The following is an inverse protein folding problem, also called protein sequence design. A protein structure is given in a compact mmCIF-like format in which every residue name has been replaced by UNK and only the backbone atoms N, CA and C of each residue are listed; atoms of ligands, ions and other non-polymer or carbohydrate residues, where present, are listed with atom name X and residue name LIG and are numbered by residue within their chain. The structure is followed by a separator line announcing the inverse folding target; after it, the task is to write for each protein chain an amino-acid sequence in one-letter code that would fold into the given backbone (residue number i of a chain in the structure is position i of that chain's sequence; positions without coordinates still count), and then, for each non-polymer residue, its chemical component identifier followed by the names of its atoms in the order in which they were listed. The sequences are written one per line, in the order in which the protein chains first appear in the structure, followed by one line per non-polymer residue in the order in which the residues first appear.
data_IF_848260384776
#
_entry.id   IF_848260384776
#
_cell.length_a   1.000
_cell.length_b   1.000
_cell.length_c   1.000
_cell.angle_alpha   90.00
_cell.angle_beta   90.00
_cell.angle_gamma   90.00
#
_symmetry.space_group_name_H-M   'P 1'
#
loop_
_entity.id
_entity.type
_entity.pdbx_description
1 polymer ?
#
# COMPACT_ATOMS: atom_id res chain seq x y z
N UNK A 1 -58.65 37.86 13.99
CA UNK A 1 -57.38 37.57 13.38
C UNK A 1 -56.80 38.68 12.46
N UNK A 2 -57.62 39.71 12.46
CA UNK A 2 -56.41 40.70 11.80
C UNK A 2 -55.92 41.56 12.39
N UNK A 3 -56.13 41.75 13.97
CA UNK A 3 -55.17 42.39 14.68
C UNK A 3 -54.21 41.72 15.23
N UNK A 4 -54.08 40.22 15.43
CA UNK A 4 -53.19 39.59 15.41
C UNK A 4 -52.12 39.68 14.43
N UNK A 5 -52.56 39.65 13.00
CA UNK A 5 -51.45 39.57 11.74
C UNK A 5 -50.91 41.19 11.64
N UNK A 6 -51.31 42.28 11.96
CA UNK A 6 -50.89 43.60 12.44
C UNK A 6 -50.28 43.88 13.44
N UNK A 7 -50.32 43.08 14.47
CA UNK A 7 -49.71 42.62 15.75
C UNK A 7 -48.04 42.56 15.60
N UNK A 8 -48.25 41.33 14.68
CA UNK A 8 -47.03 39.98 14.24
C UNK A 8 -45.99 40.99 13.27
N UNK A 9 -46.71 42.19 12.29
CA UNK A 9 -46.17 42.70 11.57
C UNK A 9 -45.02 43.89 11.65
N UNK A 10 -45.87 44.47 12.87
CA UNK A 10 -44.96 45.44 14.10
C UNK A 10 -44.31 45.24 14.49
N UNK A 11 -44.33 43.89 15.55
CA UNK A 11 -42.80 43.23 16.03
C UNK A 11 -42.06 42.92 15.58
N UNK A 12 -42.23 42.10 13.62
CA UNK A 12 -41.80 41.82 13.29
C UNK A 12 -40.56 43.27 12.69
N UNK A 13 -40.60 44.01 12.30
CA UNK A 13 -40.64 45.58 11.67
C UNK A 13 -39.51 45.90 12.61
N UNK A 14 -39.67 46.03 14.56
CA UNK A 14 -39.68 46.38 15.36
C UNK A 14 -38.27 45.61 15.99
N UNK A 15 -38.19 44.48 15.64
CA UNK A 15 -37.15 43.42 15.92
C UNK A 15 -36.59 42.89 14.72
N UNK A 16 -36.57 43.05 13.30
CA UNK A 16 -35.89 42.52 12.46
C UNK A 16 -34.27 42.27 12.64
N UNK A 17 -33.85 43.24 13.24
CA UNK A 17 -32.60 42.91 13.13
C UNK A 17 -31.95 41.77 13.89
N UNK A 18 -33.07 41.21 14.93
CA UNK A 18 -32.76 40.06 15.84
C UNK A 18 -33.39 38.57 15.08
N UNK A 19 -34.28 38.87 14.66
CA UNK A 19 -34.87 37.76 13.37
C UNK A 19 -33.96 37.81 12.18
N UNK A 20 -33.40 38.58 11.83
CA UNK A 20 -32.35 38.67 10.75
C UNK A 20 -30.77 37.64 11.26
N UNK A 21 -30.56 37.83 12.80
CA UNK A 21 -29.20 37.45 12.98
C UNK A 21 -29.92 35.82 13.10
N UNK A 22 -31.05 35.42 13.62
CA UNK A 22 -31.49 34.06 14.28
C UNK A 22 -31.62 33.61 12.69
N UNK A 23 -31.75 34.08 11.62
CA UNK A 23 -32.11 33.52 10.51
C UNK A 23 -30.50 33.10 9.90
N UNK A 24 -29.77 33.99 9.78
CA UNK A 24 -28.17 33.73 9.12
C UNK A 24 -27.56 33.05 9.90
N UNK A 25 -28.01 32.77 11.74
CA UNK A 25 -27.05 31.57 11.97
C UNK A 25 -28.02 30.09 12.08
N UNK A 26 -29.16 30.19 11.42
CA UNK A 26 -29.78 29.11 10.93
C UNK A 26 -29.38 28.76 9.65
N UNK A 27 -29.44 29.75 8.93
CA UNK A 27 -28.60 29.50 7.68
C UNK A 27 -26.98 28.38 7.41
N UNK A 28 -26.42 29.45 8.42
CA UNK A 28 -24.92 29.32 8.45
C UNK A 28 -24.60 27.96 8.88
N UNK A 29 -25.77 27.56 9.79
CA UNK A 29 -26.17 26.13 10.44
C UNK A 29 -26.47 25.25 9.48
N UNK A 30 -26.98 25.56 8.70
CA UNK A 30 -27.79 24.30 7.57
C UNK A 30 -26.87 24.71 6.38
N UNK A 31 -26.20 25.29 5.98
CA UNK A 31 -25.25 24.84 5.14
C UNK A 31 -24.11 24.66 5.49
N UNK A 32 -23.10 24.62 6.97
CA UNK A 32 -22.35 23.54 7.59
C UNK A 32 -22.67 22.32 7.81
N UNK A 33 -23.60 22.01 8.56
CA UNK A 33 -24.21 20.84 8.57
C UNK A 33 -24.23 20.16 6.75
N UNK A 34 -25.36 20.53 5.73
CA UNK A 34 -25.25 19.69 4.52
C UNK A 34 -24.06 19.85 3.90
N UNK A 35 -22.75 20.72 4.24
CA UNK A 35 -21.56 20.71 3.13
C UNK A 35 -20.68 19.67 3.89
N UNK A 36 -20.53 19.55 5.22
CA UNK A 36 -19.92 18.40 5.63
C UNK A 36 -20.75 16.72 5.71
N UNK A 37 -22.06 16.94 5.83
CA UNK A 37 -22.70 15.57 5.78
C UNK A 37 -22.85 15.15 3.98
N UNK A 38 -22.31 15.70 3.16
CA UNK A 38 -21.88 15.72 1.70
C UNK A 38 -20.98 15.33 1.67
N UNK A 39 -19.91 16.10 2.55
CA UNK A 39 -18.02 15.22 2.52
C UNK A 39 -18.17 14.24 2.50
N UNK A 40 -18.48 13.67 3.81
CA UNK A 40 -17.79 12.51 4.59
C UNK A 40 -19.00 11.42 3.65
N UNK A 41 -20.13 11.62 3.23
CA UNK A 41 -20.94 10.61 2.05
C UNK A 41 -20.38 10.66 1.08
N UNK A 42 -19.67 11.70 0.54
CA UNK A 42 -19.53 11.68 -0.63
C UNK A 42 -17.59 10.94 -0.59
N UNK A 43 -17.02 11.04 0.34
CA UNK A 43 -15.62 10.11 0.64
C UNK A 43 -15.85 8.80 0.59
N UNK A 44 -17.09 8.72 1.84
CA UNK A 44 -17.09 6.75 1.92
C UNK A 44 -17.80 6.56 0.44
N UNK A 45 -18.60 6.89 -0.30
CA UNK A 45 -18.68 6.13 -1.57
C UNK A 45 -18.07 6.05 -2.46
N UNK A 46 -17.29 7.17 -2.61
CA UNK A 46 -15.56 7.36 -3.85
C UNK A 46 -14.65 5.89 -3.42
N UNK A 47 -14.55 5.78 -1.72
CA UNK A 47 -13.81 5.17 -1.60
C UNK A 47 -14.22 3.74 -2.07
N UNK A 48 -15.54 3.54 -1.39
CA UNK A 48 -16.34 1.85 -1.55
C UNK A 48 -16.64 1.89 -2.86
N UNK A 49 -16.55 2.80 -3.88
CA UNK A 49 -16.47 2.48 -5.27
C UNK A 49 -15.06 2.09 -5.69
N UNK A 50 -14.10 2.87 -5.27
CA UNK A 50 -12.63 2.35 -5.62
C UNK A 50 -12.12 1.53 -5.25
N UNK A 51 -12.26 0.95 -3.83
CA UNK A 51 -12.18 -0.27 -3.20
C UNK A 51 -13.00 -1.62 -4.21
N UNK A 52 -14.31 -1.56 -4.83
CA UNK A 52 -14.50 -2.62 -5.62
C UNK A 52 -14.37 -2.44 -6.95
N UNK A 53 -13.94 -1.72 -7.72
CA UNK A 53 -13.08 -1.47 -8.75
C UNK A 53 -11.72 -1.74 -8.88
N UNK A 54 -11.26 -2.10 -7.43
CA UNK A 54 -9.96 -2.58 -7.75
C UNK A 54 -10.04 -3.84 -6.97
N UNK A 55 -10.95 -4.25 -6.32
CA UNK A 55 -11.03 -5.78 -5.92
C UNK A 55 -10.30 -5.69 -4.76
N UNK A 56 -10.01 -4.40 -3.55
CA UNK A 56 -9.59 -4.39 -2.47
C UNK A 56 -9.71 -5.83 -1.66
N UNK A 57 -8.58 -6.75 -1.14
CA UNK A 57 -8.37 -7.59 -0.47
C UNK A 57 -9.11 -7.34 1.17
N UNK A 58 -9.59 -8.17 1.81
CA UNK A 58 -10.23 -8.44 2.98
C UNK A 58 -8.75 -8.77 4.21
N UNK A 59 -8.15 -9.47 4.37
CA UNK A 59 -6.81 -10.13 4.51
C UNK A 59 -5.86 -9.95 4.15
N UNK A 60 -5.14 -10.03 4.37
CA UNK A 60 -3.16 -10.42 4.14
C UNK A 60 -3.03 -11.32 5.37
N UNK A 61 -2.31 -12.07 4.65
CA UNK A 61 -1.45 -12.75 5.62
C UNK A 61 0.78 -12.86 5.04
N UNK A 62 1.19 -12.43 6.13
CA UNK A 62 2.45 -12.64 5.62
C UNK A 62 2.86 -14.16 6.63
N UNK A 63 3.58 -14.65 5.75
CA UNK A 63 4.18 -15.84 6.73
C UNK A 63 5.27 -16.00 5.52
N UNK A 64 5.84 -17.02 6.24
CA UNK A 64 7.51 -17.78 5.56
C UNK A 64 7.08 -19.22 5.34
N UNK A 65 7.76 -19.17 4.06
CA UNK A 65 7.62 -20.48 3.07
C UNK A 65 6.12 -20.91 2.60
N UNK A 66 5.39 -20.13 2.16
CA UNK A 66 3.98 -20.38 1.60
C UNK A 66 3.81 -21.26 0.39
N UNK A 67 4.12 -22.59 0.83
CA UNK A 67 3.86 -23.87 -0.28
C UNK A 67 2.24 -23.49 -0.91
N UNK A 68 2.40 -24.17 -2.22
CA UNK A 68 0.78 -24.69 -2.74
C UNK A 68 0.21 -25.33 -2.38
N UNK A 69 0.60 -26.25 -1.44
CA UNK A 69 -0.46 -27.17 -0.29
C UNK A 69 -1.09 -26.38 0.11
N UNK A 70 -0.46 -25.15 1.47
CA UNK A 70 -0.80 -24.51 2.37
C UNK A 70 -1.95 -23.30 1.80
N UNK A 71 -1.52 -22.74 0.81
CA UNK A 71 -2.52 -21.75 0.06
C UNK A 71 -3.47 -23.25 -0.31
N UNK A 72 -3.93 -23.70 -1.19
CA UNK A 72 -4.88 -24.77 -1.82
C UNK A 72 -5.64 -25.12 -0.28
N UNK A 73 -5.13 -25.22 1.11
CA UNK A 73 -6.11 -25.59 1.89
C UNK A 73 -7.01 -24.00 2.72
N UNK A 74 -6.13 -23.49 2.34
CA UNK A 74 -6.41 -21.98 2.56
C UNK A 74 -7.72 -21.33 1.51
N UNK A 75 -7.77 -21.90 0.19
CA UNK A 75 -8.24 -21.60 -0.57
C UNK A 75 -9.83 -22.20 -0.05
N UNK A 76 -10.14 -23.64 -0.03
CA UNK A 76 -10.65 -24.75 0.69
C UNK A 76 -11.42 -24.24 1.98
N UNK A 77 -11.02 -23.40 2.75
CA UNK A 77 -11.19 -22.61 4.00
C UNK A 77 -13.29 -22.30 3.54
N UNK A 78 -13.75 -22.49 4.55
CA UNK A 78 -15.19 -21.83 4.57
C UNK A 78 -15.38 -20.40 4.65
N UNK A 79 -15.65 -19.50 3.63
CA UNK A 79 -15.94 -18.21 3.94
C UNK A 79 -14.53 -17.54 3.14
N UNK A 80 -13.97 -17.90 2.55
CA UNK A 80 -12.43 -17.32 1.63
C UNK A 80 -13.34 -17.85 -0.07
N UNK A 81 -13.69 -16.69 -0.33
CA UNK A 81 -13.93 -16.32 -2.09
C UNK A 81 -12.85 -16.47 -2.75
N UNK A 82 -11.73 -16.49 -2.39
CA UNK A 82 -10.49 -16.26 -3.64
C UNK A 82 -9.64 -15.97 -2.52
N UNK A 83 -8.17 -16.36 -2.43
CA UNK A 83 -6.97 -16.54 -2.17
C UNK A 83 -5.95 -16.80 -3.09
N UNK A 84 -4.71 -15.67 -2.91
CA UNK A 84 -3.49 -15.51 -4.24
C UNK A 84 -2.27 -15.05 -3.01
N UNK A 85 -1.25 -16.34 -3.56
CA UNK A 85 -0.04 -16.13 -3.21
C UNK A 85 0.86 -14.39 -3.90
N UNK A 86 1.48 -13.88 -3.67
CA UNK A 86 2.52 -12.91 -3.62
C UNK A 86 3.71 -12.89 -2.79
N UNK A 87 4.71 -12.18 -3.53
CA UNK A 87 6.10 -11.63 -2.68
C UNK A 87 6.45 -10.56 -2.92
N UNK A 88 5.87 -9.79 -1.06
CA UNK A 88 6.47 -8.66 -1.22
C UNK A 88 7.90 -8.27 -0.58
N UNK A 89 8.37 -7.64 -1.26
CA UNK A 89 9.86 -6.90 -1.22
C UNK A 89 10.18 -5.46 -1.08
N UNK A 90 11.34 -5.37 -0.72
CA UNK A 90 11.91 -4.14 -1.28
C UNK A 90 12.63 -3.75 -1.59
N UNK A 91 12.79 -2.66 -3.07
CA UNK A 91 13.65 -2.12 -3.78
C UNK A 91 13.87 -0.75 -3.43
N UNK A 92 15.40 -0.33 -3.43
CA UNK A 92 15.76 1.06 -3.15
C UNK A 92 15.81 1.93 -4.19
N UNK A 93 15.90 3.14 -4.28
CA UNK A 93 15.94 4.06 -5.39
C UNK A 93 16.96 5.61 -5.10
N UNK A 94 17.84 5.33 -5.13
CA UNK A 94 18.97 6.27 -4.99
C UNK A 94 18.41 7.82 -5.72
N UNK A 95 18.12 8.24 -5.52
CA UNK A 95 18.28 9.98 -5.62
C UNK A 95 18.85 11.17 -4.91
N UNK A 96 19.46 12.25 -5.32
CA UNK A 96 19.90 13.15 -4.94
C UNK A 96 20.26 13.08 -3.73
N UNK A 97 20.96 11.73 -3.68
CA UNK A 97 22.15 11.53 -2.81
C UNK A 97 21.25 10.51 -1.13
N UNK A 98 20.16 10.37 -1.28
CA UNK A 98 18.88 9.64 -0.30
C UNK A 98 18.93 8.54 -0.99
N UNK A 99 18.41 7.74 -0.14
CA UNK A 99 17.44 6.40 -0.54
C UNK A 99 15.97 6.76 -0.42
N UNK A 100 15.28 6.24 -1.47
CA UNK A 100 14.00 5.91 -1.57
C UNK A 100 13.79 4.44 -1.34
N UNK A 101 12.31 4.07 -0.77
CA UNK A 101 11.92 2.79 -0.63
C UNK A 101 10.76 2.32 -1.30
N UNK A 102 10.94 1.16 -2.42
CA UNK A 102 9.83 1.37 -2.87
C UNK A 102 9.42 -0.16 -2.47
N UNK A 103 8.03 -0.59 -1.82
CA UNK A 103 7.24 -1.57 -1.61
C UNK A 103 6.96 -2.24 -2.53
N UNK A 104 7.26 -3.20 -3.18
CA UNK A 104 7.39 -4.28 -4.25
C UNK A 104 6.55 -5.40 -3.85
N UNK A 105 5.36 -5.52 -5.11
CA UNK A 105 4.38 -6.73 -4.53
C UNK A 105 4.95 -7.53 -6.39
N UNK A 106 4.46 -8.75 -6.06
CA UNK A 106 4.50 -9.82 -7.45
C UNK A 106 2.77 -9.74 -7.60
N UNK A 107 2.21 -10.14 -8.64
CA UNK A 107 0.83 -10.16 -9.37
C UNK A 107 0.85 -11.46 -9.90
N UNK A 108 -0.06 -12.43 -9.70
CA UNK A 108 -0.29 -13.32 -10.53
C UNK A 108 -0.94 -13.03 -11.78
N UNK A 109 -1.15 -14.02 -12.81
CA UNK A 109 -1.19 -13.71 -13.97
C UNK A 109 -3.11 -13.71 -14.10
N UNK A 110 -4.21 -13.78 -13.23
CA UNK A 110 -5.16 -14.37 -13.30
C UNK A 110 -6.19 -13.05 -13.15
N UNK A 111 -7.08 -13.06 -15.15
CA UNK A 111 -7.74 -11.83 -14.63
C UNK A 111 -8.72 -11.41 -13.84
N UNK A 112 -8.79 -12.69 -12.78
CA UNK A 112 -9.79 -11.98 -11.65
C UNK A 112 -8.59 -12.24 -10.13
N UNK A 113 -8.01 -11.21 -10.64
CA UNK A 113 -6.80 -10.90 -9.33
C UNK A 113 -7.29 -10.82 -8.01
N UNK A 114 -7.06 -10.92 -6.86
CA UNK A 114 -7.66 -10.80 -5.50
C UNK A 114 -7.58 -9.06 -5.36
N UNK A 115 -6.29 -8.23 -5.98
CA UNK A 115 -6.14 -7.14 -6.17
C UNK A 115 -6.00 -6.08 -7.72
N UNK A 116 -6.64 -5.91 -7.69
CA UNK A 116 -6.37 -4.99 -9.57
C UNK A 116 -5.74 -3.54 -9.18
N UNK A 117 -5.17 -3.34 -9.05
CA UNK A 117 -4.39 -1.62 -9.26
C UNK A 117 -4.76 -0.96 -10.28
N UNK A 118 -5.63 0.31 -9.96
CA UNK A 118 -6.00 1.45 -11.54
C UNK A 118 -4.53 1.58 -12.46
N UNK A 119 -4.70 1.11 -13.34
CA UNK A 119 -3.47 2.10 -14.12
C UNK A 119 -3.96 3.69 -15.02
N UNK A 120 -3.07 4.15 -14.14
CA UNK A 120 -3.49 6.02 -14.62
C UNK A 120 -2.86 6.17 -15.73
N UNK A 121 -1.17 6.13 -16.35
CA UNK A 121 -0.50 5.92 -17.44
C UNK A 121 0.01 4.69 -17.84
N UNK A 122 0.38 4.35 -19.15
CA UNK A 122 1.43 3.37 -19.68
C UNK A 122 -0.12 2.08 -19.49
N UNK A 123 0.65 1.08 -19.40
CA UNK A 123 0.61 -0.13 -19.84
C UNK A 123 -0.31 -0.64 -18.52
N UNK A 124 -1.31 -1.54 -18.67
CA UNK A 124 -2.29 -2.02 -17.89
C UNK A 124 -1.26 -3.26 -17.45
N UNK A 125 -1.28 -3.82 -16.19
CA UNK A 125 -0.38 -5.02 -15.46
C UNK A 125 -0.66 -6.11 -16.52
N UNK A 126 0.00 -6.85 -17.09
CA UNK A 126 0.28 -8.20 -17.42
C UNK A 126 1.53 -8.79 -17.46
N UNK A 127 1.65 -9.65 -17.66
CA UNK A 127 2.50 -11.19 -17.31
C UNK A 127 3.47 -10.95 -18.58
N UNK A 128 3.39 -10.34 -19.56
CA UNK A 128 3.90 -10.47 -21.00
C UNK A 128 5.52 -9.85 -21.13
N UNK A 129 5.01 -8.61 -20.44
CA UNK A 129 6.04 -7.17 -20.67
C UNK A 129 7.08 -7.64 -19.42
N UNK A 130 8.57 -7.37 -19.18
CA UNK A 130 9.75 -7.16 -17.98
C UNK A 130 9.80 -5.25 -17.86
N UNK A 131 9.39 -5.14 -16.39
CA UNK A 131 9.38 -4.18 -15.65
C UNK A 131 8.55 -4.02 -14.58
N UNK A 132 8.40 -3.02 -14.70
CA UNK A 132 7.43 -2.02 -13.12
C UNK A 132 6.64 -1.51 -13.52
N UNK A 133 5.08 -1.60 -12.68
CA UNK A 133 4.47 -0.62 -12.55
C UNK A 133 4.87 0.08 -11.05
N UNK A 134 4.90 1.34 -11.23
CA UNK A 134 5.06 2.58 -9.82
C UNK A 134 3.88 3.16 -9.82
N UNK A 135 4.18 3.51 -8.46
CA UNK A 135 2.85 4.19 -7.66
C UNK A 135 3.27 5.74 -8.65
N UNK A 136 2.25 6.35 -8.82
CA UNK A 136 1.70 7.13 -9.35
C UNK A 136 2.64 8.96 -8.48
N UNK A 137 2.29 9.05 -7.05
CA UNK A 137 2.98 10.18 -6.49
C UNK A 137 4.17 10.24 -6.52
N UNK A 138 4.73 8.67 -6.16
CA UNK A 138 6.45 8.30 -5.94
C UNK A 138 7.10 8.82 -7.58
N UNK A 139 6.59 8.05 -8.74
CA UNK A 139 6.94 8.99 -10.05
C UNK A 139 6.97 10.23 -10.33
N UNK A 140 5.80 10.83 -10.14
CA UNK A 140 5.75 12.67 -9.87
C UNK A 140 6.77 13.05 -9.24
N UNK A 141 7.08 12.99 -7.87
CA UNK A 141 7.97 13.26 -7.25
C UNK A 141 9.63 13.13 -7.62
N UNK A 142 9.58 11.76 -7.96
CA UNK A 142 11.18 11.92 -8.76
C UNK A 142 11.44 12.41 -10.25
N UNK A 143 10.19 12.56 -10.59
CA UNK A 143 10.08 13.05 -12.32
C UNK A 143 10.17 11.83 -13.34
N UNK A 144 9.83 10.59 -12.97
CA UNK A 144 10.02 9.77 -13.47
C UNK A 144 8.54 9.09 -14.61
N UNK A 145 8.90 8.93 -15.86
CA UNK A 145 7.91 8.80 -16.72
C UNK A 145 8.00 7.51 -17.34
N UNK A 146 6.27 7.26 -17.86
CA UNK A 146 6.90 5.75 -18.33
C UNK A 146 7.70 5.49 -19.68
N UNK A 147 8.15 4.07 -19.76
CA UNK A 147 9.20 3.87 -20.56
C UNK A 147 10.49 4.07 -19.98
N UNK A 148 11.16 4.51 -18.97
CA UNK A 148 11.73 5.37 -18.56
C UNK A 148 12.71 4.08 -17.83
N UNK A 149 14.30 3.46 -18.08
CA UNK A 149 15.27 2.93 -17.58
C UNK A 149 15.22 3.03 -16.54
N UNK A 150 15.13 2.52 -15.14
CA UNK A 150 15.60 3.18 -13.84
C UNK A 150 16.53 2.07 -13.17
N UNK A 151 17.23 2.64 -12.27
CA UNK A 151 18.27 1.80 -11.82
C UNK A 151 17.64 1.69 -10.12
N UNK A 152 17.21 0.01 -9.59
CA UNK A 152 16.92 0.12 -8.17
C UNK A 152 17.91 -0.76 -7.28
N UNK A 153 17.51 -1.11 -6.24
CA UNK A 153 18.63 -2.35 -5.26
C UNK A 153 17.87 -3.29 -4.98
N UNK A 154 17.90 -4.49 -5.14
CA UNK A 154 17.17 -5.37 -4.63
C UNK A 154 18.37 -6.68 -4.14
N UNK A 155 18.18 -6.47 -2.63
CA UNK A 155 19.04 -7.52 -1.82
C UNK A 155 20.66 -6.83 -2.11
N UNK A 156 20.91 -5.53 -2.07
CA UNK A 156 22.07 -5.38 -2.05
C UNK A 156 22.51 -4.68 -4.23
N UNK A 157 21.80 -5.78 -4.78
CA UNK A 157 22.71 -5.93 -5.75
C UNK A 157 21.41 -4.71 -6.58
N UNK A 158 22.55 -4.17 -7.99
CA UNK A 158 21.50 -2.78 -8.95
C UNK A 158 20.98 -3.70 -9.66
N UNK A 159 19.61 -3.75 -9.97
CA UNK A 159 19.25 -3.94 -11.27
C UNK A 159 18.28 -2.83 -12.28
N UNK A 160 18.30 -3.39 -12.94
CA UNK A 160 17.85 -2.22 -14.25
C UNK A 160 16.29 -2.69 -14.50
N UNK A 161 14.96 -1.54 -14.73
CA UNK A 161 14.11 -2.35 -15.11
C UNK A 161 13.39 -1.00 -15.68
N UNK A 162 12.58 -1.16 -16.50
CA UNK A 162 11.72 -0.19 -17.55
C UNK A 162 10.52 0.11 -16.79
N UNK A 163 10.10 1.41 -16.48
CA UNK A 163 8.87 1.82 -16.22
C UNK A 163 8.22 1.37 -17.29
N UNK A 164 6.64 1.15 -16.71
CA UNK A 164 5.73 -0.01 -17.85
C UNK A 164 4.31 0.99 -17.82
N UNK A 165 4.03 1.29 -16.77
CA UNK A 165 3.14 2.10 -16.25
C UNK A 165 3.24 2.90 -14.77
N UNK A 166 1.91 3.65 -14.74
CA UNK A 166 1.76 4.15 -13.43
C UNK A 166 0.63 3.95 -12.66
N UNK A 167 0.74 3.40 -11.73
CA UNK A 167 -0.40 2.90 -11.21
C UNK A 167 -0.99 3.52 -9.59
N UNK A 168 -2.21 3.42 -9.11
CA UNK A 168 -2.92 3.74 -7.55
C UNK A 168 -3.04 1.97 -7.21
N UNK A 169 -2.86 2.73 -6.02
CA UNK A 169 -3.38 1.02 -5.20
C UNK A 169 -4.18 1.44 -3.89
N UNK A 170 -5.58 0.11 -4.05
CA UNK A 170 -6.07 0.84 -3.14
C UNK A 170 -5.63 0.10 -1.64
N UNK A 171 -4.26 -0.23 -1.53
CA UNK A 171 -3.41 -1.21 -0.08
C UNK A 171 -2.53 0.14 0.53
N UNK A 172 -2.41 1.13 -0.50
CA UNK A 172 -1.68 2.24 -0.46
C UNK A 172 -2.33 3.30 -0.56
N UNK A 173 -3.61 3.76 -0.63
CA UNK A 173 -3.96 4.76 -0.87
C UNK A 173 -3.69 6.07 0.14
N UNK A 174 -3.33 5.98 0.93
CA UNK A 174 -2.53 6.81 2.38
C UNK A 174 -1.19 5.75 2.91
N UNK A 175 -0.36 6.42 1.62
CA UNK A 175 0.83 5.45 2.31
C UNK A 175 2.38 6.06 3.03
N UNK A 176 1.66 5.89 4.02
CA UNK A 176 2.44 6.13 4.97
C UNK A 176 3.03 4.73 6.32
N UNK A 177 4.57 5.14 6.26
CA UNK A 177 5.12 3.93 6.87
C UNK A 177 4.96 3.87 7.99
N UNK A 178 5.33 4.60 8.96
CA UNK A 178 5.14 5.01 10.59
C UNK A 178 3.97 5.10 11.25
N UNK A 179 3.15 4.65 12.34
CA UNK A 179 2.07 5.60 12.66
C UNK A 179 1.96 6.90 13.36
N UNK A 180 2.95 7.72 13.00
CA UNK A 180 3.84 8.64 13.55
C UNK A 180 3.60 9.88 12.29
N UNK A 181 3.55 9.20 11.56
CA UNK A 181 3.49 9.89 10.07
C UNK A 181 2.31 10.75 9.85
N UNK A 182 1.98 12.11 10.01
CA UNK A 182 1.10 12.42 9.45
C UNK A 182 0.24 12.65 7.71
N UNK A 183 1.63 12.68 7.29
CA UNK A 183 1.57 12.91 5.75
C UNK A 183 2.62 11.92 5.05
N UNK A 184 1.72 11.10 4.05
CA UNK A 184 2.29 10.85 2.79
C UNK A 184 4.03 11.49 2.39
N UNK A 185 5.13 10.31 2.26
CA UNK A 185 6.51 11.11 2.19
C UNK A 185 6.70 10.13 0.59
N UNK A 186 6.17 10.83 -0.44
CA UNK A 186 6.59 10.12 -1.73
C UNK A 186 7.73 10.23 -2.32
N UNK A 187 8.77 11.76 -1.31
CA UNK A 187 9.98 11.35 -1.83
C UNK A 187 10.90 10.19 -1.53
N UNK A 188 11.04 9.61 -0.05
CA UNK A 188 10.91 8.68 0.24
C UNK A 188 10.53 7.04 0.36
N UNK A 189 8.93 7.32 0.06
CA UNK A 189 8.41 5.98 0.06
C UNK A 189 7.34 5.78 -0.93
N UNK A 190 7.59 4.69 -1.59
CA UNK A 190 6.35 4.64 -2.93
C UNK A 190 6.36 3.16 -2.66
N UNK A 191 5.38 2.31 -3.49
CA UNK A 191 4.81 0.98 -4.06
C UNK A 191 5.18 0.63 -5.18
N UNK A 192 5.67 -0.35 -5.66
CA UNK A 192 5.59 -0.43 -7.28
C UNK A 192 4.98 -2.44 -7.37
N UNK A 193 4.76 -2.66 -8.30
CA UNK A 193 4.17 -4.04 -8.93
C UNK A 193 5.24 -4.95 -10.15
N UNK A 194 5.77 -5.92 -9.79
CA UNK A 194 6.15 -6.73 -11.00
C UNK A 194 5.26 -7.71 -11.19
N UNK A 195 5.93 -8.28 -12.35
CA UNK A 195 5.08 -9.92 -12.35
C UNK A 195 6.47 -10.50 -12.17
N UNK A 196 5.75 -11.95 -12.15
CA UNK A 196 7.04 -12.56 -11.07
C UNK A 196 7.73 -13.50 -12.63
N UNK A 197 7.46 -12.59 -13.78
CA UNK A 197 9.24 -13.62 -14.84
C UNK A 197 10.33 -12.33 -15.10
N UNK A 198 9.58 -11.00 -14.36
CA UNK A 198 10.49 -9.80 -14.20
C UNK A 198 11.35 -10.25 -12.83
N UNK A 199 10.88 -10.80 -11.80
CA UNK A 199 11.48 -10.65 -10.28
C UNK A 199 12.71 -12.12 -10.41
N UNK A 200 11.62 -13.29 -11.19
CA UNK A 200 12.32 -14.51 -11.68
C UNK A 200 13.70 -13.89 -12.26
N UNK A 201 13.79 -13.64 -13.15
CA UNK A 201 15.11 -13.02 -13.83
C UNK A 201 15.80 -12.22 -13.53
N UNK A 202 15.04 -11.38 -12.32
CA UNK A 202 16.39 -10.36 -11.50
C UNK A 202 17.25 -11.17 -10.19
N UNK A 203 16.37 -12.14 -9.55
CA UNK A 203 16.72 -13.79 -8.70
C UNK A 203 17.97 -13.85 -9.29
N UNK A 204 17.71 -14.74 -10.28
CA UNK A 204 18.40 -15.98 -11.23
C UNK A 204 19.75 -14.98 -11.31
N UNK A 205 19.72 -13.93 -11.94
CA UNK A 205 20.57 -12.85 -12.40
C UNK A 205 21.75 -12.65 -10.86
N UNK A 206 20.91 -12.70 -10.03
CA UNK A 206 21.54 -11.88 -8.48
C UNK A 206 22.21 -13.31 -7.63
N UNK A 207 21.16 -14.34 -7.51
CA UNK A 207 21.88 -15.28 -7.15
C UNK A 207 23.02 -16.47 -8.26
N UNK A 208 22.93 -16.11 -9.57
CA UNK A 208 24.07 -16.40 -9.95
C UNK A 208 25.62 -15.61 -9.81
N UNK A 209 25.20 -14.49 -9.44
CA UNK A 209 26.24 -13.49 -9.29
C UNK A 209 27.00 -13.63 -7.56
N UNK A 210 26.35 -14.06 -7.09
CA UNK A 210 26.52 -14.35 -5.17
C UNK A 210 27.15 -15.78 -5.56
N UNK A 211 26.94 -17.03 -6.36
CA UNK A 211 27.21 -18.27 -6.28
C UNK A 211 28.78 -17.62 -7.48
N UNK A 212 28.82 -17.08 -8.16
CA UNK A 212 30.41 -16.40 -8.63
C UNK A 212 31.26 -16.14 -7.93
N UNK A 213 30.76 -15.01 -6.58
CA UNK A 213 31.70 -14.82 -5.21
C UNK A 213 32.19 -15.72 -4.86
N UNK A 214 30.86 -16.66 -4.10
CA UNK A 214 31.84 -17.56 -3.56
C UNK A 214 32.39 -18.80 -4.29
N UNK A 215 32.06 -19.46 -5.57
CA UNK A 215 33.03 -19.91 -6.14
C UNK A 215 34.20 -19.13 -6.23
N UNK A 216 34.43 -17.90 -6.39
CA UNK A 216 36.00 -17.28 -6.48
C UNK A 216 36.16 -17.35 -5.39
N UNK A 217 36.05 -16.89 -3.98
CA UNK A 217 36.72 -16.96 -2.52
C UNK A 217 36.84 -18.44 -2.44
N UNK A 218 36.33 -19.18 -2.73
CA UNK A 218 36.85 -20.34 -2.40
C UNK A 218 37.59 -20.91 -3.10
N UNK A 219 37.92 -20.72 -4.48
CA UNK A 219 39.10 -20.78 -5.24
C UNK A 219 40.39 -19.81 -4.97
N UNK A 220 40.09 -18.64 -4.26
CA UNK A 220 41.00 -17.80 -3.74
C UNK A 220 41.73 -18.69 -2.52
N UNK A 221 40.95 -19.39 -1.56
CA UNK A 221 41.14 -19.81 -0.15
C UNK A 221 41.89 -21.02 -0.75
N UNK A 222 41.70 -21.94 -1.78
CA UNK A 222 42.55 -23.22 -2.11
C UNK A 222 43.51 -23.15 -2.44
N UNK A 223 43.54 -21.76 -3.11
CA UNK A 223 45.12 -21.77 -3.56
C UNK A 223 46.27 -21.64 -2.37
N UNK A 224 45.63 -20.48 -1.89
CA UNK A 224 46.11 -19.81 -0.22
C UNK A 224 46.77 -21.05 0.69
N UNK A 225 45.97 -21.75 0.67
CA UNK A 225 45.95 -23.11 1.59
C UNK A 225 47.35 -24.01 1.03
N UNK A 226 47.40 -24.13 -0.19
CA UNK A 226 48.06 -24.66 -1.66
C UNK A 226 49.63 -24.48 -1.11
N UNK A 227 49.47 -23.12 -1.41
CA UNK A 227 50.79 -22.39 -0.94
C UNK A 227 51.75 -22.44 -0.03
N UNK A 228 52.44 -23.29 0.28
CA UNK A 228 52.97 -24.06 1.14
C UNK A 228 54.03 -22.17 1.33
N UNK A 229 54.68 -22.17 2.41
CA UNK A 229 55.86 -21.01 2.15
C UNK A 229 57.11 -21.08 1.66
N UNK A 230 57.33 -22.81 0.98
CA UNK A 230 58.26 -22.76 0.45
C UNK A 230 58.39 -22.85 -0.88
N UNK A 231 56.94 -22.64 -1.59
CA UNK A 231 57.15 -22.06 -2.92
C UNK A 231 56.36 -20.78 -3.37
N UNK A 232 56.31 -20.26 -2.54
CA UNK A 232 56.18 -18.69 -2.60
C UNK A 232 57.64 -17.80 -3.25
N UNK A 233 58.69 -18.57 -2.88
CA UNK A 233 60.21 -17.56 -3.61
C UNK A 233 60.42 -18.49 -5.06
N UNK A 234 59.83 -19.14 -5.78
CA UNK A 234 60.03 -19.68 -6.91
C UNK A 234 58.99 -19.41 -7.83
N UNK A 235 57.56 -19.04 -7.43
CA UNK A 235 56.46 -18.18 -8.84
C UNK A 235 56.87 -16.75 -8.88
N UNK A 236 57.95 -15.88 -8.01
CA UNK A 236 57.53 -14.41 -8.45
C UNK A 236 58.61 -14.03 -9.57
N UNK A 237 59.11 -14.87 -10.60
CA UNK A 237 59.28 -15.18 -12.03
C UNK A 237 59.14 -15.27 -12.88
N UNK A 238 57.70 -16.52 -13.19
CA UNK A 238 57.15 -16.53 -14.38
C UNK A 238 55.46 -15.96 -14.14
N UNK A 239 55.22 -14.75 -14.94
CA UNK A 239 54.24 -14.59 -15.28
C UNK A 239 53.13 -15.34 -16.19
N UNK A 240 52.71 -16.70 -16.07
CA UNK A 240 51.87 -17.57 -17.26
C UNK A 240 50.71 -17.73 -15.85
N UNK A 241 49.58 -17.55 -16.82
CA UNK A 241 48.10 -17.61 -16.44
C UNK A 241 47.88 -18.62 -15.53
N UNK A 242 47.02 -18.52 -14.55
CA UNK A 242 46.29 -19.29 -13.55
C UNK A 242 45.72 -20.81 -13.74
N UNK A 243 46.45 -21.91 -13.94
CA UNK A 243 45.94 -23.23 -14.66
C UNK A 243 44.63 -23.37 -14.37
N UNK A 244 43.61 -22.94 -15.34
CA UNK A 244 42.50 -23.19 -15.49
C UNK A 244 41.77 -24.78 -15.11
N UNK A 245 41.43 -25.03 -14.33
CA UNK A 245 40.99 -26.43 -13.49
C UNK A 245 40.03 -27.02 -14.75
N UNK A 246 40.69 -28.28 -14.92
CA UNK A 246 39.85 -28.99 -16.45
C UNK A 246 38.90 -28.96 -15.68
N UNK A 247 37.63 -28.85 -16.01
CA UNK A 247 35.94 -29.45 -16.08
C UNK A 247 35.22 -28.00 -15.48
N UNK A 248 35.97 -27.07 -14.59
CA UNK A 248 35.12 -26.44 -13.35
C UNK A 248 34.36 -25.50 -13.92
N UNK A 249 34.57 -24.81 -15.47
CA UNK A 249 33.80 -24.18 -16.61
C UNK A 249 32.66 -24.70 -17.08
N UNK A 250 32.78 -26.36 -17.60
CA UNK A 250 31.73 -26.91 -17.50
C UNK A 250 30.59 -27.11 -16.17
N UNK A 251 31.14 -27.81 -15.14
CA UNK A 251 30.59 -28.03 -14.25
C UNK A 251 29.35 -26.57 -13.94
N UNK A 252 30.43 -25.03 -13.92
CA UNK A 252 29.81 -24.13 -13.73
C UNK A 252 28.63 -23.51 -15.01
N UNK A 253 28.65 -23.86 -15.78
CA UNK A 253 28.05 -23.86 -17.08
C UNK A 253 26.81 -24.82 -17.07
N UNK A 254 27.04 -25.83 -16.73
CA UNK A 254 25.65 -26.74 -16.38
C UNK A 254 24.81 -26.55 -15.20
N UNK A 255 25.64 -25.77 -13.61
CA UNK A 255 24.90 -25.43 -12.85
C UNK A 255 23.91 -24.46 -13.10
N UNK A 256 24.82 -23.36 -13.49
CA UNK A 256 23.46 -21.74 -14.11
C UNK A 256 22.72 -22.41 -15.32
N UNK A 257 22.88 -22.97 -16.11
CA UNK A 257 21.78 -23.31 -17.08
C UNK A 257 20.54 -24.52 -16.73
N UNK A 258 20.70 -25.29 -15.45
CA UNK A 258 19.88 -25.86 -15.00
C UNK A 258 19.20 -25.33 -13.65
N UNK A 259 19.97 -24.34 -13.15
CA UNK A 259 19.22 -23.45 -11.78
C UNK A 259 18.13 -22.52 -12.14
N UNK A 260 16.74 -23.05 -11.83
CA UNK A 260 15.62 -22.41 -11.74
C UNK A 260 14.99 -21.94 -10.39
N UNK A 261 15.66 -20.43 -10.80
CA UNK A 261 14.63 -19.57 -8.90
C UNK A 261 13.69 -20.15 -8.57
N UNK A 262 13.39 -20.35 -7.18
CA UNK A 262 11.77 -20.17 -6.88
C UNK A 262 11.65 -18.95 -6.09
N UNK A 263 10.32 -18.67 -6.64
CA UNK A 263 10.12 -16.96 -5.68
C UNK A 263 9.40 -17.59 -3.93
N UNK A 264 10.09 -16.89 -3.38
CA UNK A 264 9.99 -17.56 -1.75
C UNK A 264 8.78 -16.59 -0.92
N UNK A 265 7.93 -16.78 -1.67
CA UNK A 265 6.30 -16.63 -1.55
C UNK A 265 6.33 -16.36 0.19
N UNK A 266 6.02 -15.03 0.25
CA UNK A 266 5.52 -14.47 1.61
C UNK A 266 4.39 -13.94 1.76
N UNK A 267 3.51 -12.91 1.32
CA UNK A 267 2.15 -13.08 1.38
C UNK A 267 1.12 -13.77 0.79
N UNK A 268 -0.11 -13.55 1.43
CA UNK A 268 -1.99 -14.36 0.80
C UNK A 268 -2.17 -12.94 0.91
N UNK A 269 -2.92 -12.73 -0.01
CA UNK A 269 -4.05 -11.72 -0.06
C UNK A 269 -5.27 -12.92 -0.31
N UNK A 270 -6.09 -12.44 0.47
CA UNK A 270 -7.61 -13.24 0.80
C UNK A 270 -8.78 -12.04 0.90
N UNK A 271 -9.79 -12.73 -0.40
CA UNK A 271 -11.21 -12.44 -0.99
C UNK A 271 -12.17 -12.86 0.10
N UNK A 272 -12.77 -12.19 1.13
CA UNK A 272 -14.20 -13.43 1.73
C UNK A 272 -15.56 -13.28 0.87
N UNK A 273 -16.16 -14.00 1.45
CA UNK A 273 -17.60 -13.84 0.89
C UNK A 273 -18.52 -13.24 1.42
N UNK A 274 -18.27 -13.04 2.90
CA UNK A 274 -18.83 -12.49 3.76
C UNK A 274 -17.59 -11.39 5.01
N UNK A 275 -17.72 -10.51 5.11
CA UNK A 275 -17.25 -9.57 6.45
C UNK A 275 -17.40 -9.96 7.75
N UNK A 276 -18.62 -10.78 8.15
CA UNK A 276 -19.12 -11.63 9.23
C UNK A 276 -18.15 -13.00 9.51
N UNK A 277 -16.94 -13.36 8.26
CA UNK A 277 -16.17 -14.68 8.54
C UNK A 277 -15.02 -14.32 8.80
N UNK A 278 -14.64 -12.75 9.10
CA UNK A 278 -13.41 -12.73 8.74
C UNK A 278 -12.32 -12.92 9.75
N UNK A 279 -13.00 -13.28 11.42
CA UNK A 279 -12.63 -13.72 12.51
C UNK A 279 -12.59 -15.34 12.35
N UNK A 280 -13.57 -16.06 11.75
CA UNK A 280 -13.11 -17.94 11.79
C UNK A 280 -12.23 -17.86 10.89
N UNK A 281 -11.79 -17.23 9.78
CA UNK A 281 -11.34 -17.67 8.36
C UNK A 281 -9.50 -16.85 9.24
N UNK A 282 -9.51 -15.53 10.20
CA UNK A 282 -8.40 -15.89 10.54
C UNK A 282 -7.81 -17.23 11.90
N UNK A 283 -8.14 -17.55 12.41
CA UNK A 283 -8.09 -18.93 13.25
C UNK A 283 -8.16 -19.47 12.29
N UNK A 284 -8.56 -20.55 11.43
CA UNK A 284 -8.21 -21.39 10.43
C UNK A 284 -7.18 -21.42 9.32
N UNK A 285 -6.31 -19.59 9.54
CA UNK A 285 -5.33 -19.75 8.34
C UNK A 285 -4.45 -20.09 9.57
N UNK A 286 -4.45 -19.66 10.68
CA UNK A 286 -3.64 -19.81 11.96
C UNK A 286 -3.07 -21.57 12.26
N UNK A 287 -4.28 -21.93 11.84
CA UNK A 287 -4.26 -23.70 11.94
C UNK A 287 -3.45 -24.15 10.78
N UNK A 288 -3.52 -23.81 9.70
CA UNK A 288 -3.21 -24.44 8.47
C UNK A 288 -1.34 -23.90 8.51
N UNK A 289 -1.14 -22.37 8.86
CA UNK A 289 0.23 -22.23 8.63
C UNK A 289 0.98 -22.50 9.97
N UNK A 290 0.71 -22.31 11.05
CA UNK A 290 0.85 -22.38 12.48
C UNK A 290 0.52 -20.25 13.16
N UNK A 291 0.04 -20.50 14.25
CA UNK A 291 -0.37 -18.88 14.88
C UNK A 291 1.08 -18.09 14.77
N UNK A 292 2.42 -18.68 15.46
CA UNK A 292 3.94 -18.03 15.13
C UNK A 292 4.29 -17.57 14.07
N UNK A 293 4.13 -18.36 12.86
CA UNK A 293 4.74 -18.69 11.97
C UNK A 293 3.78 -17.66 10.88
N UNK A 294 2.78 -16.86 11.51
CA UNK A 294 1.92 -15.66 9.89
C UNK A 294 1.59 -14.84 10.81
N UNK A 295 1.35 -13.88 10.17
CA UNK A 295 0.61 -12.78 10.81
C UNK A 295 -0.40 -12.51 9.87
N UNK A 296 -2.17 -12.46 10.50
CA UNK A 296 -3.47 -12.15 9.62
C UNK A 296 -3.28 -10.65 9.65
N UNK A 297 -3.43 -10.01 8.93
CA UNK A 297 -4.09 -8.63 8.88
C UNK A 297 -5.38 -8.17 8.32
N UNK A 298 -6.25 -7.50 8.74
CA UNK A 298 -7.53 -7.42 8.53
C UNK A 298 -7.28 -5.73 7.83
N UNK A 299 -8.18 -5.57 6.93
CA UNK A 299 -8.47 -3.99 6.40
C UNK A 299 -8.47 -3.05 7.59
N UNK A 300 -9.07 -2.64 8.61
CA UNK A 300 -8.89 -2.05 9.87
C UNK A 300 -6.82 -2.29 10.47
N UNK A 301 -6.48 -3.04 10.55
CA UNK A 301 -4.98 -3.10 10.67
C UNK A 301 -3.89 -3.25 9.91
N UNK A 302 -4.29 -2.35 7.91
CA UNK A 302 -3.48 -1.97 7.40
C UNK A 302 -3.44 0.12 7.57
N UNK A 303 -2.24 0.19 8.17
CA UNK A 303 -2.68 2.16 8.37
C UNK A 303 -2.74 3.24 7.72
N UNK A 304 -2.86 2.67 6.06
CA UNK A 304 -3.10 3.21 4.78
C UNK A 304 -4.85 3.32 4.40
N UNK A 305 -5.59 1.80 5.21
CA UNK A 305 -6.60 1.91 4.99
C UNK A 305 -7.53 2.68 6.07
N UNK A 306 -6.96 2.27 6.91
CA UNK A 306 -7.36 2.71 8.31
C UNK A 306 -7.14 4.15 8.65
N UNK A 307 -6.11 5.06 8.01
CA UNK A 307 -6.31 6.65 8.35
C UNK A 307 -7.18 6.83 7.29
N UNK A 308 -7.89 6.41 6.01
CA UNK A 308 -8.79 6.75 4.97
C UNK A 308 -10.28 6.94 6.11
N UNK A 309 -10.31 5.66 6.43
CA UNK A 309 -11.46 5.41 7.38
C UNK A 309 -11.66 6.63 8.44
N UNK A 310 -10.63 6.73 9.17
CA UNK A 310 -10.57 7.58 10.55
C UNK A 310 -10.59 9.15 10.17
N UNK A 311 -10.46 9.17 8.67
CA UNK A 311 -10.92 10.76 8.28
C UNK A 311 -12.41 10.76 8.06
N UNK A 312 -12.74 9.65 7.35
CA UNK A 312 -14.16 9.94 6.93
C UNK A 312 -15.24 10.00 8.36
N UNK A 313 -15.25 8.94 9.51
CA UNK A 313 -15.78 9.13 10.69
C UNK A 313 -15.00 10.72 11.62
N UNK A 314 -14.07 11.22 11.31
CA UNK A 314 -13.97 12.50 11.67
C UNK A 314 -14.42 13.18 11.26
N UNK A 315 -14.77 13.51 9.82
CA UNK A 315 -15.83 14.64 9.53
C UNK A 315 -17.49 14.66 9.62
N UNK A 316 -17.55 12.99 9.70
CA UNK A 316 -18.66 12.64 10.26
C UNK A 316 -19.42 13.30 11.55
N UNK A 317 -18.26 12.83 12.72
CA UNK A 317 -18.65 13.26 14.40
C UNK A 317 -18.57 15.06 14.16
N UNK A 318 -17.50 15.39 13.25
CA UNK A 318 -17.83 17.32 13.10
C UNK A 318 -18.73 17.64 12.73
N UNK A 319 -19.62 17.03 11.82
CA UNK A 319 -20.74 16.99 11.31
C UNK A 319 -22.24 17.42 12.21
N UNK A 320 -22.00 16.18 13.01
CA UNK A 320 -22.86 15.84 14.20
C UNK A 320 -22.66 16.90 14.94
N UNK A 321 -21.58 16.99 15.71
CA UNK A 321 -21.23 17.88 16.75
C UNK A 321 -21.39 19.48 16.36
N UNK A 322 -20.65 20.28 15.10
CA UNK A 322 -21.48 20.99 14.45
C UNK A 322 -22.95 21.35 14.86
N UNK A 323 -23.71 20.92 14.14
CA UNK A 323 -25.10 20.30 13.95
C UNK A 323 -25.64 20.50 15.66
N UNK A 324 -25.50 19.88 16.16
CA UNK A 324 -25.77 20.15 17.55
C UNK A 324 -25.42 21.84 18.65
N UNK A 325 -24.27 22.17 18.54
CA UNK A 325 -23.76 23.64 18.89
C UNK A 325 -24.74 24.13 18.11
N UNK A 326 -25.18 24.25 17.11
CA UNK A 326 -25.69 25.59 16.38
C UNK A 326 -27.82 25.51 16.59
N UNK A 327 -27.89 24.17 17.05
CA UNK A 327 -29.25 23.71 17.65
C UNK A 327 -29.35 24.29 18.62
N UNK A 328 -28.47 24.41 19.93
CA UNK A 328 -28.57 24.72 21.09
C UNK A 328 -28.18 26.12 21.25
N UNK A 329 -27.37 26.89 20.29
CA UNK A 329 -27.10 28.02 20.35
C UNK A 329 -28.25 29.12 19.43
N UNK A 330 -28.93 28.52 19.02
CA UNK A 330 -30.60 28.76 18.02
C UNK A 330 -31.55 28.84 18.67
N UNK A 331 -31.28 27.45 19.86
CA UNK A 331 -32.37 27.31 20.95
C UNK A 331 -32.85 28.48 22.01
N UNK A 332 -30.73 28.68 23.00
CA UNK A 332 -30.67 29.40 23.56
C UNK A 332 -31.06 31.46 22.97
N UNK A 333 -30.74 31.20 21.96
CA UNK A 333 -31.27 32.58 21.71
C UNK A 333 -32.51 32.87 21.33
N UNK A 334 -33.31 32.06 20.97
CA UNK A 334 -35.22 32.37 21.06
C UNK A 334 -35.44 32.54 22.74
N UNK A 335 -34.92 31.90 23.48
CA UNK A 335 -35.45 31.79 24.82
C UNK A 335 -35.27 33.24 25.67
N UNK A 336 -34.06 33.75 25.43
CA UNK A 336 -33.25 35.16 25.58
C UNK A 336 -34.40 36.55 24.88
N UNK A 337 -35.18 35.82 23.79
CA UNK A 337 -35.81 36.99 23.07
C UNK A 337 -37.46 36.83 23.94
N UNK A 338 -38.08 35.01 24.12
CA UNK A 338 -39.18 34.78 24.51
C UNK A 338 -38.87 35.69 26.20
N UNK A 339 -37.44 35.87 26.78
CA UNK A 339 -37.61 36.23 28.52
C UNK A 339 -37.79 37.45 28.36
N UNK A 340 -36.81 38.41 27.42
CA UNK A 340 -36.51 40.08 27.48
C UNK A 340 -38.31 40.30 27.26
N UNK A 341 -39.08 39.74 26.14
CA UNK A 341 -40.61 40.60 25.94
C UNK A 341 -41.35 40.20 27.21
N UNK A 342 -41.18 38.84 28.05
CA UNK A 342 -41.78 38.95 29.34
C UNK A 342 -41.62 40.22 30.26
N UNK A 343 -40.34 40.55 30.37
CA UNK A 343 -39.46 41.55 31.20
C UNK A 343 -40.30 43.02 30.74
N UNK A 344 -40.91 43.57 29.48
CA UNK A 344 -41.22 44.54 29.23
C UNK A 344 -43.41 44.57 29.32
N UNK A 345 -43.72 43.72 29.56
CA UNK A 345 -45.07 43.89 29.86
C UNK A 345 -45.21 44.05 31.41
#
# INVERSE_FOLDING_TARGET
MKYLIKKLGRDFKELWSQFLSVFMMALLSLTIFAGLNSAWTGMQETTGEYYSKTNLCDLWVNATNITENKLDKIRKSKGVKKAEKSMAFELKYKYRGNNADIRTMTFSKNTKSVLNPLTISGKKLNNKDKGIWLDKDFADAHNLKTSDKVKFTLKGQKVKMKILGMVLDPEHMYFVVNADESLPDHELHGYGYVNEKTLKSHLKTIQLREMNKAIKRAMENAMKQRMSPVVNRSMKQNTLGAPAMPGAAATYKNLTEKYKPTIPYNQIRIKTTDSKSVSSIKRGINDILGKDACSVLTRSDLLAINQVTEEIEQIKRMAVLFSCIFILSGGAGQMNLVGSNFRRT
#
